data_IF_799559743750
#
_entry.id   IF_799559743750
#
_cell.length_a   1.000
_cell.length_b   1.000
_cell.length_c   1.000
_cell.angle_alpha   90.00
_cell.angle_beta   90.00
_cell.angle_gamma   90.00
#
_symmetry.space_group_name_H-M   'P 1'
#
loop_
_entity.id
_entity.type
_entity.pdbx_description
1 polymer ?
2 branched ?
3 non-polymer ?
4 non-polymer ?
5 water ?
#
# COMPACT_ATOMS: atom_id res chain seq x y z
N UNK A 1 -5.56 -15.59 1.51
CA UNK A 1 -6.02 -14.49 0.68
C UNK A 1 -6.86 -13.54 1.49
N UNK A 2 -7.03 -12.30 1.03
CA UNK A 2 -7.95 -11.41 1.66
C UNK A 2 -8.83 -10.83 0.58
N UNK A 3 -10.00 -10.33 0.92
CA UNK A 3 -10.96 -9.79 -0.05
C UNK A 3 -11.62 -8.53 0.40
N UNK A 4 -12.11 -7.74 -0.55
CA UNK A 4 -12.87 -6.54 -0.27
C UNK A 4 -13.88 -6.35 -1.43
N UNK A 5 -15.14 -6.10 -1.09
CA UNK A 5 -16.18 -5.77 -2.03
C UNK A 5 -16.68 -4.38 -1.92
N UNK A 6 -16.67 -3.64 -3.02
CA UNK A 6 -17.11 -2.28 -3.00
C UNK A 6 -18.66 -2.24 -2.93
N UNK A 7 -19.29 -3.32 -3.41
CA UNK A 7 -20.78 -3.30 -3.34
C UNK A 7 -21.21 -3.50 -1.88
N UNK A 8 -21.89 -2.46 -1.37
CA UNK A 8 -22.34 -2.44 0.02
C UNK A 8 -21.27 -1.98 0.95
N UNK A 9 -20.14 -1.58 0.40
CA UNK A 9 -19.02 -1.22 1.31
C UNK A 9 -19.35 0.05 2.13
N UNK A 10 -18.79 0.10 3.32
CA UNK A 10 -18.92 1.22 4.23
C UNK A 10 -17.68 1.38 5.09
N UNK A 11 -17.60 2.36 5.95
CA UNK A 11 -16.35 2.51 6.68
C UNK A 11 -16.03 1.26 7.48
N UNK A 12 -17.06 0.62 8.00
CA UNK A 12 -16.83 -0.57 8.79
C UNK A 12 -16.27 -1.73 7.93
N UNK A 13 -16.86 -2.02 6.80
CA UNK A 13 -16.37 -3.15 6.02
C UNK A 13 -14.97 -2.87 5.40
N UNK A 14 -14.65 -1.64 5.10
CA UNK A 14 -13.30 -1.28 4.66
C UNK A 14 -12.32 -1.48 5.81
N UNK A 15 -12.71 -1.05 7.00
CA UNK A 15 -11.81 -1.31 8.15
C UNK A 15 -11.53 -2.76 8.42
N UNK A 16 -12.56 -3.62 8.19
CA UNK A 16 -12.38 -5.04 8.31
C UNK A 16 -11.40 -5.59 7.24
N UNK A 17 -11.46 -5.02 6.00
CA UNK A 17 -10.53 -5.46 4.97
C UNK A 17 -9.07 -5.01 5.37
N UNK A 18 -8.88 -3.78 5.77
CA UNK A 18 -7.56 -3.26 6.17
C UNK A 18 -7.00 -4.10 7.34
N UNK A 19 -7.87 -4.48 8.26
CA UNK A 19 -7.46 -5.38 9.33
C UNK A 19 -7.05 -6.77 8.81
N UNK A 20 -7.82 -7.31 7.88
CA UNK A 20 -7.47 -8.58 7.28
C UNK A 20 -6.14 -8.52 6.52
N UNK A 21 -5.94 -7.43 5.80
CA UNK A 21 -4.71 -7.24 5.03
C UNK A 21 -3.50 -7.21 6.02
N UNK A 22 -3.60 -6.37 7.06
CA UNK A 22 -2.47 -6.35 8.03
C UNK A 22 -2.18 -7.74 8.64
N UNK A 23 -3.24 -8.41 8.98
CA UNK A 23 -3.16 -9.74 9.67
C UNK A 23 -2.73 -10.83 8.76
N UNK A 24 -2.77 -10.58 7.43
CA UNK A 24 -2.22 -11.55 6.49
C UNK A 24 -0.72 -11.45 6.34
N UNK A 25 -0.08 -10.42 6.90
CA UNK A 25 1.37 -10.24 6.63
C UNK A 25 2.10 -10.88 7.82
N UNK A 26 3.03 -11.77 7.52
CA UNK A 26 3.65 -12.53 8.65
C UNK A 26 4.71 -11.72 9.37
N UNK A 27 4.91 -12.01 10.69
CA UNK A 27 5.96 -11.34 11.46
C UNK A 27 6.39 -12.34 12.57
N UNK A 28 7.64 -12.27 12.99
CA UNK A 28 8.19 -13.05 14.10
C UNK A 28 8.33 -12.25 15.40
N UNK A 29 8.31 -10.94 15.28
CA UNK A 29 8.65 -10.01 16.33
C UNK A 29 7.82 -8.71 16.20
N UNK A 30 7.58 -8.01 17.29
CA UNK A 30 7.09 -6.62 17.27
C UNK A 30 8.20 -5.80 17.84
N UNK A 31 8.31 -4.58 17.38
CA UNK A 31 9.27 -3.65 17.82
C UNK A 31 8.47 -2.47 18.29
N UNK A 32 8.57 -2.14 19.54
CA UNK A 32 7.77 -1.08 20.12
C UNK A 32 6.25 -1.33 19.89
N UNK A 33 5.89 -2.59 19.95
CA UNK A 33 4.53 -3.10 19.80
C UNK A 33 3.97 -3.01 18.37
N UNK A 34 4.85 -2.79 17.42
CA UNK A 34 4.47 -2.74 15.96
C UNK A 34 5.07 -3.97 15.29
N UNK A 35 4.24 -4.79 14.55
CA UNK A 35 4.74 -5.88 13.76
C UNK A 35 5.87 -5.49 12.82
N UNK A 36 6.91 -6.30 12.90
CA UNK A 36 8.09 -6.12 12.13
C UNK A 36 8.01 -7.06 10.95
N UNK A 37 7.93 -6.55 9.72
CA UNK A 37 7.84 -7.43 8.57
C UNK A 37 9.10 -8.26 8.37
N UNK A 38 8.97 -9.46 7.81
CA UNK A 38 10.12 -10.34 7.72
C UNK A 38 11.18 -9.84 6.74
N UNK A 39 12.47 -10.12 6.99
CA UNK A 39 13.54 -9.84 6.04
C UNK A 39 13.31 -10.50 4.66
N UNK A 40 12.80 -11.73 4.64
CA UNK A 40 12.73 -12.45 3.38
C UNK A 40 11.76 -13.58 3.52
N UNK A 41 11.13 -13.99 2.41
CA UNK A 41 10.23 -15.15 2.41
C UNK A 41 10.47 -15.85 1.07
N UNK A 42 10.70 -17.16 1.07
CA UNK A 42 11.01 -17.81 -0.20
C UNK A 42 9.81 -18.50 -0.82
N UNK A 43 9.79 -18.41 -2.14
CA UNK A 43 8.83 -19.15 -2.95
C UNK A 43 7.57 -18.36 -3.08
N UNK A 44 6.47 -19.08 -3.27
CA UNK A 44 5.21 -18.46 -3.53
C UNK A 44 4.63 -17.82 -2.28
N UNK A 45 5.06 -18.29 -1.10
CA UNK A 45 4.67 -17.66 0.17
C UNK A 45 4.96 -16.18 0.34
N UNK A 46 5.83 -15.65 -0.49
CA UNK A 46 6.15 -14.26 -0.45
C UNK A 46 4.95 -13.42 -0.83
N UNK A 47 4.01 -13.98 -1.56
CA UNK A 47 2.95 -13.14 -2.17
C UNK A 47 1.60 -13.32 -1.57
N UNK A 48 0.95 -12.24 -1.18
CA UNK A 48 -0.42 -12.29 -0.73
C UNK A 48 -1.35 -11.94 -1.86
N UNK A 49 -2.44 -12.67 -2.00
CA UNK A 49 -3.50 -12.37 -3.03
C UNK A 49 -4.64 -11.60 -2.44
N UNK A 50 -4.87 -10.40 -2.97
CA UNK A 50 -5.98 -9.58 -2.57
C UNK A 50 -7.04 -9.64 -3.66
N UNK A 51 -8.21 -10.09 -3.31
CA UNK A 51 -9.30 -10.10 -4.31
C UNK A 51 -10.18 -8.92 -4.08
N UNK A 52 -10.25 -8.07 -5.09
CA UNK A 52 -11.00 -6.83 -4.99
C UNK A 52 -12.12 -6.85 -5.98
N UNK A 53 -13.33 -6.43 -5.54
CA UNK A 53 -14.53 -6.50 -6.40
C UNK A 53 -15.09 -5.11 -6.51
N UNK A 54 -15.38 -4.75 -7.76
CA UNK A 54 -15.94 -3.45 -7.94
C UNK A 54 -17.45 -3.49 -7.64
N UNK A 55 -18.10 -2.34 -7.77
CA UNK A 55 -19.50 -2.22 -7.33
C UNK A 55 -20.42 -3.22 -8.11
N UNK A 56 -20.04 -3.50 -9.35
CA UNK A 56 -20.74 -4.45 -10.25
C UNK A 56 -20.33 -5.88 -10.06
N UNK A 57 -19.41 -6.16 -9.15
CA UNK A 57 -19.04 -7.57 -8.87
C UNK A 57 -17.89 -8.17 -9.69
N UNK A 58 -17.39 -7.39 -10.60
CA UNK A 58 -16.19 -7.80 -11.38
C UNK A 58 -14.98 -7.66 -10.51
N UNK A 59 -13.95 -8.43 -10.77
CA UNK A 59 -12.88 -8.63 -9.80
C UNK A 59 -11.47 -8.62 -10.45
N UNK A 60 -10.49 -8.11 -9.69
CA UNK A 60 -9.08 -8.35 -10.01
C UNK A 60 -8.45 -9.01 -8.78
N UNK A 61 -7.38 -9.76 -8.98
CA UNK A 61 -6.58 -10.29 -7.88
C UNK A 61 -5.24 -9.55 -7.95
N UNK A 62 -4.87 -8.96 -6.81
CA UNK A 62 -3.63 -8.16 -6.70
C UNK A 62 -2.66 -9.00 -5.90
N UNK A 63 -1.44 -9.12 -6.42
CA UNK A 63 -0.28 -9.82 -5.71
C UNK A 63 0.55 -8.75 -4.94
N UNK A 64 0.72 -8.96 -3.59
CA UNK A 64 1.44 -8.07 -2.70
C UNK A 64 2.60 -8.85 -2.06
N UNK A 65 3.77 -8.28 -2.10
CA UNK A 65 4.92 -8.89 -1.47
C UNK A 65 4.78 -8.63 0.02
N UNK A 66 4.78 -9.74 0.83
CA UNK A 66 4.42 -9.68 2.29
C UNK A 66 5.55 -9.08 3.18
N UNK A 67 6.74 -8.92 2.61
CA UNK A 67 7.86 -8.33 3.29
C UNK A 67 7.85 -6.80 3.26
N UNK A 68 7.12 -6.20 2.25
CA UNK A 68 7.24 -4.79 2.12
C UNK A 68 5.91 -4.07 1.70
N UNK A 69 4.89 -4.91 1.55
CA UNK A 69 3.51 -4.43 1.15
C UNK A 69 3.60 -3.81 -0.23
N UNK A 70 4.55 -4.16 -1.07
CA UNK A 70 4.61 -3.58 -2.40
C UNK A 70 3.73 -4.38 -3.35
N UNK A 71 2.94 -3.68 -4.14
CA UNK A 71 2.14 -4.46 -5.13
C UNK A 71 3.04 -4.85 -6.29
N UNK A 72 2.98 -6.12 -6.72
CA UNK A 72 3.82 -6.56 -7.82
C UNK A 72 3.10 -6.59 -9.14
N UNK A 73 1.81 -6.93 -9.10
CA UNK A 73 1.03 -7.10 -10.39
C UNK A 73 -0.32 -7.54 -10.01
N UNK A 74 -1.14 -7.86 -10.98
CA UNK A 74 -2.55 -8.21 -10.68
C UNK A 74 -3.03 -9.06 -11.87
N UNK A 75 -4.09 -9.76 -11.63
CA UNK A 75 -4.76 -10.58 -12.63
C UNK A 75 -6.18 -10.01 -12.92
N UNK A 76 -6.52 -9.93 -14.20
CA UNK A 76 -7.84 -9.38 -14.56
C UNK A 76 -8.30 -10.29 -15.67
N UNK A 77 -9.26 -11.15 -15.34
CA UNK A 77 -9.76 -12.16 -16.21
C UNK A 77 -8.61 -13.04 -16.67
N UNK A 78 -8.29 -13.14 -17.92
CA UNK A 78 -7.29 -14.13 -18.20
C UNK A 78 -5.95 -13.56 -18.44
N UNK A 79 -5.77 -12.32 -18.06
CA UNK A 79 -4.52 -11.66 -18.33
C UNK A 79 -3.84 -11.21 -17.05
N UNK A 80 -2.54 -11.45 -16.92
CA UNK A 80 -1.76 -10.91 -15.79
C UNK A 80 -1.03 -9.69 -16.19
N UNK A 81 -0.69 -8.80 -15.24
CA UNK A 81 -0.01 -7.60 -15.54
C UNK A 81 1.01 -7.40 -14.40
N UNK A 82 2.29 -7.09 -14.73
CA UNK A 82 3.29 -6.85 -13.70
C UNK A 82 4.06 -5.60 -13.89
N UNK A 83 4.52 -4.93 -12.83
CA UNK A 83 5.42 -3.80 -12.97
C UNK A 83 6.70 -4.17 -13.68
N UNK A 84 7.29 -3.22 -14.35
CA UNK A 84 8.54 -3.42 -15.05
C UNK A 84 9.68 -3.18 -14.09
N UNK A 85 9.88 -4.13 -13.19
CA UNK A 85 10.95 -4.11 -12.19
C UNK A 85 11.34 -5.54 -11.84
N UNK A 86 12.57 -5.77 -11.37
CA UNK A 86 12.97 -7.14 -11.12
C UNK A 86 12.18 -7.92 -10.07
N UNK A 87 11.72 -7.24 -8.98
CA UNK A 87 10.95 -7.90 -7.94
C UNK A 87 9.65 -8.35 -8.52
N UNK A 88 9.10 -7.59 -9.50
CA UNK A 88 7.86 -8.02 -10.07
C UNK A 88 8.07 -9.09 -11.07
N UNK A 89 9.15 -9.03 -11.89
CA UNK A 89 9.34 -10.13 -12.79
C UNK A 89 9.53 -11.42 -11.97
N UNK A 90 10.29 -11.36 -10.86
CA UNK A 90 10.42 -12.48 -9.91
C UNK A 90 9.05 -13.02 -9.42
N UNK A 91 8.16 -12.11 -9.01
CA UNK A 91 6.82 -12.54 -8.61
C UNK A 91 6.10 -13.28 -9.71
N UNK A 92 6.32 -12.88 -10.97
CA UNK A 92 5.56 -13.49 -12.05
C UNK A 92 5.98 -14.95 -12.24
N UNK A 93 7.02 -15.36 -11.53
CA UNK A 93 7.38 -16.75 -11.52
C UNK A 93 6.47 -17.58 -10.64
N UNK A 94 5.76 -16.95 -9.71
CA UNK A 94 4.97 -17.66 -8.71
C UNK A 94 3.44 -17.44 -8.79
N UNK A 95 2.98 -16.23 -9.20
CA UNK A 95 1.55 -15.94 -9.14
C UNK A 95 0.98 -15.80 -10.57
N UNK A 96 -0.25 -16.24 -10.73
CA UNK A 96 -1.07 -15.96 -11.92
C UNK A 96 -0.46 -16.68 -13.10
N UNK A 97 0.29 -17.74 -12.85
CA UNK A 97 0.90 -18.46 -13.93
C UNK A 97 -0.13 -19.03 -14.90
N UNK A 98 -1.35 -19.27 -14.44
CA UNK A 98 -2.41 -19.83 -15.28
C UNK A 98 -3.13 -18.82 -16.19
N UNK A 99 -2.70 -17.57 -16.18
CA UNK A 99 -3.19 -16.50 -17.07
C UNK A 99 -2.86 -16.93 -18.50
N UNK A 100 -3.80 -16.67 -19.42
CA UNK A 100 -3.46 -16.83 -20.88
C UNK A 100 -2.32 -15.97 -21.42
N UNK A 101 -2.12 -14.71 -20.98
CA UNK A 101 -0.99 -13.92 -21.42
C UNK A 101 -0.56 -13.05 -20.29
N UNK A 102 0.67 -12.67 -20.30
CA UNK A 102 1.27 -11.82 -19.30
C UNK A 102 1.78 -10.53 -19.91
N UNK A 103 1.19 -9.40 -19.48
CA UNK A 103 1.71 -8.15 -19.94
C UNK A 103 2.59 -7.45 -18.92
N UNK A 104 3.73 -6.97 -19.30
CA UNK A 104 4.57 -6.20 -18.44
C UNK A 104 4.21 -4.76 -18.67
N UNK A 105 3.73 -4.12 -17.59
CA UNK A 105 3.42 -2.69 -17.70
C UNK A 105 4.61 -1.81 -18.06
N UNK A 106 4.41 -0.65 -18.75
CA UNK A 106 5.54 0.13 -19.22
C UNK A 106 6.03 1.21 -18.14
N UNK A 107 6.13 0.74 -16.87
CA UNK A 107 6.69 1.47 -15.81
C UNK A 107 6.92 0.51 -14.66
N UNK A 108 7.82 0.89 -13.79
CA UNK A 108 7.90 0.26 -12.44
C UNK A 108 6.76 0.76 -11.54
N UNK A 109 6.74 0.20 -10.34
CA UNK A 109 5.77 0.57 -9.31
C UNK A 109 6.09 1.71 -8.40
N UNK A 110 7.20 2.42 -8.58
CA UNK A 110 7.36 3.50 -7.69
C UNK A 110 6.61 4.79 -8.01
N UNK A 111 6.30 5.52 -6.99
CA UNK A 111 5.41 6.62 -7.13
C UNK A 111 5.87 7.59 -8.21
N UNK A 112 7.15 7.85 -8.28
CA UNK A 112 7.59 8.82 -9.26
C UNK A 112 7.35 8.38 -10.68
N UNK A 113 7.69 7.16 -10.94
CA UNK A 113 7.39 6.59 -12.29
C UNK A 113 5.87 6.54 -12.61
N UNK A 114 5.07 6.17 -11.60
CA UNK A 114 3.64 6.02 -11.89
C UNK A 114 3.06 7.42 -12.16
N UNK A 115 3.46 8.44 -11.39
CA UNK A 115 2.99 9.83 -11.56
C UNK A 115 3.38 10.32 -12.96
N UNK A 116 4.55 9.91 -13.42
CA UNK A 116 5.02 10.35 -14.78
C UNK A 116 4.06 9.74 -15.82
N UNK A 117 3.81 8.43 -15.67
CA UNK A 117 2.92 7.69 -16.59
C UNK A 117 1.51 8.22 -16.57
N UNK A 118 1.04 8.63 -15.38
CA UNK A 118 -0.29 9.07 -15.23
C UNK A 118 -0.51 10.51 -15.70
N UNK A 119 0.58 11.25 -15.76
CA UNK A 119 0.51 12.68 -16.11
C UNK A 119 0.12 13.63 -14.94
N UNK A 120 0.14 13.12 -13.70
CA UNK A 120 -0.33 13.90 -12.57
C UNK A 120 0.40 13.38 -11.34
N UNK A 121 0.69 14.26 -10.39
CA UNK A 121 1.26 13.86 -9.12
C UNK A 121 0.10 13.35 -8.28
N UNK A 122 0.42 12.54 -7.27
CA UNK A 122 -0.61 12.06 -6.27
C UNK A 122 -1.44 13.15 -5.65
N UNK A 123 -0.79 14.26 -5.31
CA UNK A 123 -1.50 15.41 -4.71
C UNK A 123 -2.75 15.80 -5.48
N UNK A 124 -2.78 15.51 -6.77
CA UNK A 124 -3.93 15.92 -7.57
C UNK A 124 -4.92 14.82 -7.94
N UNK A 125 -4.69 13.59 -7.44
CA UNK A 125 -5.56 12.49 -7.75
C UNK A 125 -6.48 12.17 -6.59
N UNK A 126 -7.80 12.41 -6.76
CA UNK A 126 -8.64 12.02 -5.67
C UNK A 126 -8.56 10.53 -5.33
N UNK A 127 -8.65 10.25 -4.00
CA UNK A 127 -8.76 8.86 -3.53
C UNK A 127 -9.95 8.68 -2.60
N UNK A 128 -10.30 7.46 -2.32
CA UNK A 128 -11.55 7.13 -1.64
C UNK A 128 -12.04 5.82 -2.12
N UNK A 129 -13.17 5.35 -1.56
CA UNK A 129 -13.78 4.13 -1.99
C UNK A 129 -14.36 4.24 -3.42
N UNK A 130 -15.02 5.35 -3.76
CA UNK A 130 -15.46 5.45 -5.19
C UNK A 130 -14.26 5.40 -6.14
N UNK A 131 -13.17 6.05 -5.75
CA UNK A 131 -11.98 5.99 -6.61
C UNK A 131 -11.42 4.59 -6.74
N UNK A 132 -11.48 3.81 -5.66
CA UNK A 132 -11.03 2.44 -5.78
C UNK A 132 -11.96 1.60 -6.67
N UNK A 133 -13.30 1.87 -6.61
CA UNK A 133 -14.20 1.19 -7.54
C UNK A 133 -13.78 1.51 -8.97
N UNK A 134 -13.50 2.76 -9.24
CA UNK A 134 -13.05 3.12 -10.58
C UNK A 134 -11.74 2.46 -10.96
N UNK A 135 -10.82 2.37 -10.02
CA UNK A 135 -9.49 1.82 -10.39
C UNK A 135 -9.64 0.37 -10.76
N UNK A 136 -10.41 -0.39 -10.01
CA UNK A 136 -10.65 -1.80 -10.30
C UNK A 136 -11.22 -1.89 -11.71
N UNK A 137 -12.22 -1.04 -11.98
CA UNK A 137 -12.84 -1.06 -13.31
C UNK A 137 -11.81 -0.80 -14.41
N UNK A 138 -10.98 0.21 -14.21
CA UNK A 138 -9.95 0.56 -15.20
C UNK A 138 -9.01 -0.59 -15.40
N UNK A 139 -8.61 -1.29 -14.29
CA UNK A 139 -7.59 -2.30 -14.49
C UNK A 139 -8.14 -3.52 -15.19
N UNK A 140 -9.49 -3.64 -15.33
CA UNK A 140 -10.04 -4.84 -15.93
C UNK A 140 -9.68 -5.00 -17.39
N UNK A 141 -9.45 -3.88 -18.07
CA UNK A 141 -9.02 -3.88 -19.47
C UNK A 141 -7.82 -2.97 -19.74
N UNK A 142 -6.81 -3.47 -20.37
CA UNK A 142 -5.58 -2.76 -20.43
C UNK A 142 -5.63 -1.38 -21.07
N UNK A 143 -5.09 -0.41 -20.37
CA UNK A 143 -4.86 0.91 -20.85
C UNK A 143 -3.75 1.44 -19.97
N UNK A 144 -2.53 1.48 -20.46
CA UNK A 144 -1.42 1.75 -19.57
C UNK A 144 -1.45 3.12 -18.93
N UNK A 145 -1.86 4.13 -19.67
CA UNK A 145 -1.94 5.46 -19.04
C UNK A 145 -3.07 5.54 -17.99
N UNK A 146 -4.24 4.95 -18.27
CA UNK A 146 -5.34 4.96 -17.27
C UNK A 146 -4.87 4.10 -16.06
N UNK A 147 -4.16 3.03 -16.37
CA UNK A 147 -3.83 2.07 -15.28
C UNK A 147 -2.86 2.75 -14.31
N UNK A 148 -1.94 3.62 -14.74
CA UNK A 148 -1.03 4.24 -13.80
C UNK A 148 -1.77 5.03 -12.73
N UNK A 149 -2.75 5.83 -13.12
CA UNK A 149 -3.55 6.61 -12.13
C UNK A 149 -4.35 5.55 -11.31
N UNK A 150 -4.93 4.51 -11.89
CA UNK A 150 -5.72 3.50 -11.13
C UNK A 150 -4.78 2.91 -10.07
N UNK A 151 -3.52 2.68 -10.45
CA UNK A 151 -2.60 1.99 -9.53
C UNK A 151 -2.20 2.97 -8.43
N UNK A 152 -2.04 4.28 -8.73
CA UNK A 152 -1.80 5.18 -7.60
C UNK A 152 -2.96 5.15 -6.62
N UNK A 153 -4.24 5.04 -7.12
CA UNK A 153 -5.35 4.98 -6.17
C UNK A 153 -5.24 3.64 -5.43
N UNK A 154 -4.99 2.54 -6.14
CA UNK A 154 -5.00 1.22 -5.50
C UNK A 154 -3.94 1.08 -4.40
N UNK A 155 -2.74 1.60 -4.72
CA UNK A 155 -1.62 1.47 -3.74
C UNK A 155 -1.99 2.24 -2.43
N UNK A 156 -2.55 3.45 -2.57
CA UNK A 156 -2.82 4.24 -1.40
C UNK A 156 -3.97 3.72 -0.62
N UNK A 157 -5.00 3.16 -1.28
CA UNK A 157 -6.17 2.75 -0.55
C UNK A 157 -6.01 1.35 0.01
N UNK A 158 -4.91 0.61 -0.28
CA UNK A 158 -4.73 -0.80 0.25
C UNK A 158 -3.43 -0.72 1.09
N UNK A 159 -2.30 -0.78 0.41
CA UNK A 159 -1.00 -0.83 1.14
C UNK A 159 -0.78 0.31 2.07
N UNK A 160 -1.03 1.54 1.66
CA UNK A 160 -0.72 2.69 2.52
C UNK A 160 -1.63 2.72 3.75
N UNK A 161 -2.89 2.39 3.54
CA UNK A 161 -3.84 2.32 4.66
C UNK A 161 -3.44 1.19 5.63
N UNK A 162 -2.98 0.08 5.06
CA UNK A 162 -2.47 -1.05 5.95
C UNK A 162 -1.33 -0.49 6.80
N UNK A 163 -0.45 0.33 6.25
CA UNK A 163 0.77 0.79 7.00
C UNK A 163 0.44 1.82 8.03
N UNK A 164 -0.58 2.67 7.85
CA UNK A 164 -0.83 3.82 8.75
C UNK A 164 -2.28 3.91 9.06
N UNK A 165 -2.59 3.87 10.35
CA UNK A 165 -3.99 4.05 10.80
C UNK A 165 -4.58 5.37 10.35
N UNK A 166 -3.79 6.41 10.28
CA UNK A 166 -4.28 7.70 9.84
C UNK A 166 -4.79 7.59 8.39
N UNK A 167 -4.05 6.86 7.58
CA UNK A 167 -4.39 6.76 6.11
C UNK A 167 -5.67 5.89 5.96
N UNK A 168 -5.83 4.86 6.78
CA UNK A 168 -7.04 4.09 6.79
C UNK A 168 -8.23 4.97 7.18
N UNK A 169 -8.08 5.80 8.18
CA UNK A 169 -9.15 6.72 8.53
C UNK A 169 -9.45 7.77 7.47
N UNK A 170 -8.45 8.24 6.78
CA UNK A 170 -8.68 9.18 5.67
C UNK A 170 -9.53 8.52 4.56
N UNK A 171 -9.24 7.25 4.29
CA UNK A 171 -10.08 6.52 3.25
C UNK A 171 -11.52 6.33 3.78
N UNK A 172 -11.65 6.06 5.08
CA UNK A 172 -12.99 5.88 5.64
C UNK A 172 -13.80 7.17 5.52
N UNK A 173 -13.14 8.30 5.67
CA UNK A 173 -13.79 9.55 5.54
C UNK A 173 -14.23 9.74 4.07
N UNK A 174 -13.56 9.03 3.14
CA UNK A 174 -13.84 9.15 1.74
C UNK A 174 -14.63 7.97 1.25
N UNK A 175 -15.56 7.43 2.06
CA UNK A 175 -16.21 6.18 1.70
C UNK A 175 -17.15 6.47 0.53
N UNK A 176 -17.66 7.72 0.55
CA UNK A 176 -18.75 8.03 -0.45
C UNK A 176 -18.49 9.24 -1.26
N UNK A 177 -17.34 9.81 -1.08
CA UNK A 177 -16.87 11.07 -1.74
C UNK A 177 -15.38 11.12 -1.83
N UNK A 178 -14.78 11.03 -3.00
CA UNK A 178 -13.34 11.09 -3.13
C UNK A 178 -12.78 12.45 -2.83
N UNK A 179 -11.55 12.50 -2.38
CA UNK A 179 -10.88 13.75 -2.20
C UNK A 179 -9.39 13.49 -2.30
N UNK A 180 -8.62 14.44 -2.90
CA UNK A 180 -7.17 14.31 -2.93
C UNK A 180 -6.59 14.04 -1.51
N UNK A 181 -5.49 13.28 -1.48
CA UNK A 181 -4.92 12.95 -0.14
C UNK A 181 -4.55 14.24 0.61
N UNK A 182 -4.67 14.21 1.96
CA UNK A 182 -4.17 15.32 2.75
C UNK A 182 -2.63 15.37 2.62
N UNK A 183 -2.05 16.55 2.83
CA UNK A 183 -0.57 16.64 2.82
C UNK A 183 0.06 15.63 3.89
N UNK A 184 -0.62 15.39 5.01
CA UNK A 184 -0.11 14.48 6.05
C UNK A 184 -0.03 13.09 5.43
N UNK A 185 -1.07 12.72 4.66
CA UNK A 185 -1.06 11.41 4.00
C UNK A 185 0.17 11.23 3.10
N UNK A 186 0.41 12.19 2.20
CA UNK A 186 1.53 12.10 1.31
C UNK A 186 2.87 12.01 2.12
N UNK A 187 2.89 12.79 3.21
CA UNK A 187 4.06 12.81 4.09
C UNK A 187 4.37 11.41 4.67
N UNK A 188 3.31 10.77 5.19
CA UNK A 188 3.44 9.42 5.82
C UNK A 188 3.88 8.43 4.76
N UNK A 189 3.20 8.46 3.58
CA UNK A 189 3.63 7.54 2.50
C UNK A 189 5.13 7.58 2.21
N UNK A 190 5.58 8.80 2.07
CA UNK A 190 6.94 9.12 1.76
C UNK A 190 7.90 8.76 2.87
N UNK A 191 7.42 8.73 4.10
CA UNK A 191 8.28 8.52 5.26
C UNK A 191 8.26 7.08 5.79
N UNK A 192 7.55 6.16 5.15
CA UNK A 192 7.37 4.87 5.79
C UNK A 192 8.72 4.13 6.02
N UNK A 193 9.57 4.10 5.01
CA UNK A 193 10.89 3.49 5.10
C UNK A 193 11.72 4.17 6.19
N UNK A 194 11.77 5.51 6.15
CA UNK A 194 12.49 6.34 7.17
C UNK A 194 12.01 5.94 8.54
N UNK A 195 10.71 6.06 8.76
CA UNK A 195 10.17 5.71 10.07
C UNK A 195 10.48 4.31 10.54
N UNK A 196 10.27 3.31 9.66
CA UNK A 196 10.50 1.91 9.95
C UNK A 196 11.94 1.74 10.42
N UNK A 197 12.84 2.37 9.71
CA UNK A 197 14.21 2.32 10.09
C UNK A 197 14.53 2.98 11.41
N UNK A 198 14.01 4.17 11.63
CA UNK A 198 14.29 4.90 12.90
C UNK A 198 13.72 4.21 14.13
N UNK A 199 12.55 3.55 13.98
CA UNK A 199 11.95 2.80 15.06
C UNK A 199 12.79 1.59 15.41
N UNK A 200 13.28 0.89 14.40
CA UNK A 200 14.18 -0.21 14.62
C UNK A 200 15.54 0.26 15.28
N UNK A 201 16.05 1.41 14.87
CA UNK A 201 17.37 1.87 15.42
C UNK A 201 17.22 2.39 16.81
N UNK A 202 16.03 2.88 17.16
CA UNK A 202 15.70 3.30 18.55
C UNK A 202 15.85 2.15 19.56
N UNK A 203 15.69 0.90 19.11
CA UNK A 203 15.76 -0.25 20.05
C UNK A 203 17.01 -0.30 20.87
N UNK A 204 18.15 0.05 20.29
CA UNK A 204 19.41 0.17 21.11
C UNK A 204 19.90 1.62 21.40
N UNK A 205 18.98 2.57 21.39
CA UNK A 205 19.28 3.97 21.51
C UNK A 205 18.19 4.60 22.44
N UNK A 206 17.69 3.79 23.38
CA UNK A 206 16.80 4.26 24.41
C UNK A 206 15.55 4.87 23.82
N UNK A 207 15.11 4.35 22.69
CA UNK A 207 13.81 4.88 22.13
C UNK A 207 14.00 6.14 21.27
N UNK A 208 15.24 6.59 21.08
CA UNK A 208 15.57 7.84 20.43
C UNK A 208 15.95 7.58 18.97
N UNK A 209 15.32 8.30 18.04
CA UNK A 209 15.75 8.26 16.64
C UNK A 209 17.23 8.68 16.41
N UNK A 210 18.03 7.82 15.78
CA UNK A 210 19.37 8.28 15.28
C UNK A 210 19.27 9.57 14.42
N UNK A 211 18.24 9.64 13.55
CA UNK A 211 17.98 10.80 12.67
C UNK A 211 16.49 11.14 12.72
N UNK A 212 16.14 12.38 13.00
CA UNK A 212 14.74 12.75 13.10
C UNK A 212 14.05 12.73 11.78
N UNK A 213 12.77 12.40 11.78
CA UNK A 213 11.98 12.38 10.57
C UNK A 213 11.07 13.58 10.55
N UNK A 214 11.03 14.32 9.45
CA UNK A 214 10.14 15.44 9.33
C UNK A 214 8.81 14.99 8.70
N UNK A 215 7.68 15.32 9.30
CA UNK A 215 6.36 15.02 8.76
C UNK A 215 5.47 16.26 8.71
N UNK A 216 4.43 16.17 7.88
CA UNK A 216 3.34 17.17 7.93
C UNK A 216 2.25 16.61 8.78
N UNK A 217 1.75 17.37 9.75
CA UNK A 217 0.63 16.92 10.58
C UNK A 217 -0.80 17.09 10.03
N UNK A 218 -1.77 16.50 10.72
CA UNK A 218 -3.21 16.60 10.39
C UNK A 218 -3.70 18.05 10.16
N UNK A 219 -3.12 18.99 10.87
CA UNK A 219 -3.49 20.39 10.69
C UNK A 219 -2.71 21.05 9.56
N UNK A 220 -1.90 20.31 8.84
CA UNK A 220 -1.10 20.91 7.75
C UNK A 220 0.23 21.49 8.21
N UNK A 221 0.55 21.30 9.50
CA UNK A 221 1.80 21.79 10.10
C UNK A 221 2.93 20.77 10.11
N UNK A 222 4.16 21.28 10.00
CA UNK A 222 5.38 20.49 9.74
C UNK A 222 6.19 20.11 10.98
N UNK A 223 5.65 19.10 11.76
CA UNK A 223 6.28 18.39 12.91
C UNK A 223 7.59 17.59 12.67
N UNK A 224 8.32 17.34 13.75
CA UNK A 224 9.61 16.67 13.64
C UNK A 224 9.59 15.49 14.64
N UNK A 225 9.79 14.25 14.16
CA UNK A 225 9.57 13.06 15.03
C UNK A 225 10.95 12.62 15.51
N UNK A 226 11.14 12.51 16.83
CA UNK A 226 12.51 12.33 17.37
C UNK A 226 12.66 11.07 18.21
N UNK A 227 11.56 10.48 18.61
CA UNK A 227 11.54 9.38 19.50
C UNK A 227 10.27 8.59 19.44
N UNK A 228 10.31 7.38 19.98
CA UNK A 228 9.18 6.44 19.96
C UNK A 228 7.93 6.88 20.78
N UNK A 229 8.05 7.95 21.56
CA UNK A 229 6.85 8.44 22.26
C UNK A 229 5.94 9.24 21.35
N UNK A 230 6.38 9.53 20.13
CA UNK A 230 5.52 10.25 19.22
C UNK A 230 4.22 9.46 18.85
N UNK A 231 3.13 10.17 18.64
CA UNK A 231 1.88 9.55 18.30
C UNK A 231 2.03 8.77 17.01
N UNK A 232 2.85 9.25 16.11
CA UNK A 232 3.07 8.55 14.83
C UNK A 232 3.50 7.14 15.12
N UNK A 233 4.32 6.98 16.21
CA UNK A 233 4.79 5.61 16.56
C UNK A 233 3.85 4.84 17.50
N UNK A 234 3.20 5.55 18.43
CA UNK A 234 2.37 4.84 19.41
C UNK A 234 0.99 4.51 18.89
N UNK A 235 0.54 5.24 17.86
CA UNK A 235 -0.85 5.07 17.48
C UNK A 235 -1.03 4.81 15.98
N UNK A 236 -0.19 5.42 15.20
CA UNK A 236 -0.43 5.51 13.73
C UNK A 236 0.21 4.35 12.93
N UNK A 237 1.55 4.33 12.83
CA UNK A 237 2.22 3.25 12.10
C UNK A 237 1.80 1.83 12.53
N UNK A 238 1.55 0.92 11.58
CA UNK A 238 1.03 -0.40 11.94
C UNK A 238 1.90 -1.58 11.53
N UNK A 239 2.86 -1.31 10.66
CA UNK A 239 3.77 -2.33 10.06
C UNK A 239 5.13 -1.64 9.87
N UNK A 240 6.19 -2.39 10.11
CA UNK A 240 7.51 -1.88 9.91
C UNK A 240 8.28 -2.58 8.82
N UNK A 241 8.80 -1.81 7.89
CA UNK A 241 9.69 -2.34 6.85
C UNK A 241 10.97 -2.84 7.57
N UNK A 242 11.34 -4.11 7.38
CA UNK A 242 12.58 -4.62 8.10
C UNK A 242 13.81 -3.80 7.64
N UNK A 243 14.74 -3.39 8.56
CA UNK A 243 15.94 -2.64 8.07
C UNK A 243 16.82 -3.46 7.13
N UNK A 244 16.72 -4.79 7.17
CA UNK A 244 17.44 -5.59 6.15
C UNK A 244 17.05 -5.21 4.69
N UNK A 245 15.85 -4.63 4.54
CA UNK A 245 15.33 -4.25 3.22
C UNK A 245 15.41 -2.76 2.89
N UNK A 246 16.20 -2.01 3.67
CA UNK A 246 16.34 -0.55 3.54
C UNK A 246 17.79 -0.11 3.13
X LIG B 1 10.05 12.78 22.43
X LIG B 1 10.92 14.00 22.78
X LIG B 1 10.13 15.18 23.35
X LIG B 1 8.75 15.37 22.72
X LIG B 1 8.05 14.13 22.14
X LIG B 1 7.31 14.57 20.88
X LIG B 1 13.17 13.31 23.55
X LIG B 1 13.91 12.71 24.73
X LIG B 1 11.85 13.48 23.78
X LIG B 1 10.86 16.39 23.20
X LIG B 1 7.93 16.04 23.65
X LIG B 1 8.88 13.07 21.72
X LIG B 1 6.08 13.88 20.76
X LIG B 1 13.74 13.61 22.47
X LIG B 2 7.74 17.37 23.11
X LIG B 2 6.34 18.00 23.40
X LIG B 2 6.24 19.31 22.59
X LIG B 2 7.51 20.19 22.69
X LIG B 2 8.83 19.39 22.56
X LIG B 2 10.09 20.19 22.89
X LIG B 2 4.86 16.07 24.04
X LIG B 2 3.64 15.24 23.76
X LIG B 2 5.18 17.09 23.23
X LIG B 2 5.11 20.07 23.00
X LIG B 2 7.46 21.22 21.73
X LIG B 2 8.80 18.26 23.43
X LIG B 2 10.31 21.16 21.90
X LIG B 2 5.52 15.74 25.00
X LIG C 1 -0.99 -1.24 18.76
X LIG C 1 -2.25 -1.86 19.08
X LIG C 1 -1.05 -0.75 17.32
X LIG C 1 0.09 0.05 17.19
X LIG C 1 -0.17 1.42 16.95
X LIG C 1 1.24 1.80 16.39
X LIG C 1 1.38 3.10 15.99
X LIG D 1 3.26 -0.01 -2.00
X LIG D 1 3.55 0.23 -3.52
X LIG D 1 2.94 -0.86 -4.34
X LIG D 1 3.38 1.59 -4.07
X LIG D 1 5.05 0.53 -2.97
X LIG D 1 5.48 1.86 -2.61
X LIG D 1 6.34 2.42 -3.76
X LIG D 1 7.12 1.28 -4.31
X LIG D 1 8.46 1.26 -4.55
X LIG D 1 8.90 -0.08 -5.15
X LIG D 1 8.82 0.05 -6.65
X LIG D 1 7.65 -0.70 -7.02
X LIG D 1 10.09 -0.54 -7.26
X LIG D 1 10.75 0.35 -8.31
X LIG D 1 12.07 -0.31 -8.79
X LIG D 1 12.52 0.23 -10.16
X LIG D 1 13.48 -0.75 -10.86
X LIG D 1 13.35 -0.53 -12.37
X LIG D 1 13.12 -0.86 -13.87
X LIG D 1 14.23 -1.88 -14.30
X LIG D 1 15.49 -2.42 -14.99
X LIG D 1 15.83 -1.58 -16.23
X LIG D 1 16.34 -2.51 -17.32
X LIG D 1 9.27 2.17 -4.31
X LIG D 1 7.21 3.64 -3.28
X LIG D 1 6.60 4.20 -1.90
X LIG D 1 6.60 3.07 -0.79
X LIG D 1 6.22 1.73 -1.35
X LIG D 1 5.62 3.34 0.37
X LIG D 1 5.20 4.70 0.46
X LIG D 1 7.22 5.44 -1.47
X LIG D 1 7.42 4.65 -4.42
X LIG D 1 8.55 5.46 -4.39
X LIG D 1 9.41 5.42 -3.50
X LIG D 1 8.70 6.50 -5.56
X LIG D 1 9.51 7.78 -5.25
X LIG D 1 10.84 7.43 -4.84
X LIG D 1 8.82 8.68 -4.19
X LIG D 1 7.98 9.81 -4.82
X LIG D 1 7.87 11.02 -3.87
X LIG D 1 8.92 12.12 -4.23
X LIG D 1 9.30 12.97 -2.99
X LIG D 1 10.45 12.27 -2.21
X LIG D 1 9.87 11.36 -1.11
X LIG D 1 10.32 11.85 0.28
X LIG D 1 11.45 10.97 0.83
X LIG D 1 11.84 11.46 2.25
X LIG D 1 13.01 12.47 2.15
#
# INVERSE_FOLDING_TARGET
DVSFRLSGADPSSYGMFIKDLRNALPHTEKVYNIPLLLPSVSGAGRYLLMHLFNYDGNTITVAVDVTNVYIMGYLALTTSYFFNEPAADLASQYVFRSARRKITLPYSGNYERLQIAAGKPREKIPIGLPALDTAISTLLHYDSTAAAGALLVLIQTTAEAARFKYIEQQIQERAYRDEVPSSATISLENSWSGLSKQIQLAQGNNGVFRTPTVLVDSKGNRVQITNVTSNVVTSNIQLLLNTKNI
NAG C1 C2 C3 C4 C5 C6 C7 C8 N2 O3 O4 O5 O6 O7
NAG C1 C2 C3 C4 C5 C6 C7 C8 N2 O3 O4 O5 O6 O7
PEG C1 O1 C2 O2 C3 C4 O4
LP5 O48 P45 O46 O47 O1 C1 C2 N2 C7 C8 C16 O44 C17 C18 C19 C20 C21 C22 C23 C24 C25 C26 C27 O7 C3 C4 C5 O5 C6 O6 O4 O3 C28 O42 C29 C30 O43 C31 C32 C33 C34 C35 C36 C37 C38 C39 C40 C41
#
